data_IF_657442792634
#
_entry.id   IF_657442792634
#
_cell.length_a   1.000
_cell.length_b   1.000
_cell.length_c   1.000
_cell.angle_alpha   90.00
_cell.angle_beta   90.00
_cell.angle_gamma   90.00
#
_symmetry.space_group_name_H-M   'P 1'
#
loop_
_entity.id
_entity.type
_entity.pdbx_description
1 polymer ?
#
# COMPACT_ATOMS: atom_id res chain seq x y z
N UNK A 1 -13.33 2.38 -5.88
CA UNK A 1 -14.56 3.00 -4.70
C UNK A 1 -14.16 2.45 -3.68
N UNK A 2 -13.45 3.42 -2.36
CA UNK A 2 -13.07 2.55 -1.11
C UNK A 2 -14.12 1.61 -0.57
N UNK A 3 -15.41 2.47 -0.37
CA UNK A 3 -16.31 1.78 -0.17
C UNK A 3 -17.29 0.79 -0.48
N UNK A 4 -16.94 -0.23 -1.65
CA UNK A 4 -17.14 -1.18 -2.19
C UNK A 4 -15.78 -2.21 -2.18
N UNK A 5 -14.39 -1.95 -1.34
CA UNK A 5 -13.40 -2.85 -1.38
C UNK A 5 -12.41 -2.45 -2.39
N UNK A 6 -12.66 -0.79 -2.77
CA UNK A 6 -11.49 -0.80 -3.63
C UNK A 6 -11.48 -0.73 -5.14
N UNK A 7 -12.95 -1.53 -5.60
CA UNK A 7 -13.22 -1.53 -6.84
C UNK A 7 -13.07 -0.42 -7.69
N UNK A 8 -12.57 -1.18 -8.47
CA UNK A 8 -11.95 0.12 -10.12
C UNK A 8 -13.48 0.24 -10.82
N UNK A 9 -13.33 1.81 -11.02
CA UNK A 9 -14.09 2.41 -11.70
C UNK A 9 -13.55 2.61 -12.99
N UNK A 10 -12.72 3.04 -12.92
CA UNK A 10 -12.04 3.55 -14.48
C UNK A 10 -10.42 3.00 -14.88
N UNK A 11 -10.16 3.14 -15.97
CA UNK A 11 -8.72 3.04 -16.28
C UNK A 11 -8.57 1.47 -16.47
N UNK A 12 -6.77 1.33 -16.43
CA UNK A 12 -6.01 0.29 -16.70
C UNK A 12 -6.01 -0.59 -15.83
N UNK A 13 -6.35 -0.21 -14.77
CA UNK A 13 -5.78 -0.96 -12.82
C UNK A 13 -6.74 -2.30 -13.74
N UNK A 14 -5.95 -3.73 -13.49
CA UNK A 14 -6.55 -4.86 -13.81
C UNK A 14 -6.88 -5.66 -12.48
N UNK A 15 -6.75 -5.48 -11.48
CA UNK A 15 -7.80 -5.63 -9.97
C UNK A 15 -7.72 -4.36 -9.15
N UNK A 16 -8.24 -4.39 -8.59
CA UNK A 16 -8.63 -3.69 -7.17
C UNK A 16 -7.80 -3.48 -6.04
N UNK A 17 -7.49 -2.29 -5.36
CA UNK A 17 -6.46 -1.67 -4.70
C UNK A 17 -6.33 -2.65 -3.00
N UNK A 18 -5.36 -3.27 -2.84
CA UNK A 18 -5.22 -3.95 -1.81
C UNK A 18 -5.25 -3.10 -0.79
N UNK A 19 -6.21 -3.73 -0.15
CA UNK A 19 -6.22 -3.27 1.64
C UNK A 19 -5.90 -3.90 3.12
N UNK A 20 -5.67 -2.87 3.86
CA UNK A 20 -4.90 -2.95 4.69
C UNK A 20 -6.01 -3.02 6.15
N UNK A 21 -5.96 -4.38 6.61
CA UNK A 21 -6.80 -4.50 7.85
C UNK A 21 -6.26 -3.86 9.15
N UNK A 22 -7.23 -2.71 10.04
CA UNK A 22 -6.67 -2.32 10.60
C UNK A 22 -7.60 -2.81 11.74
N UNK A 23 -7.10 -2.76 13.19
CA UNK A 23 -7.84 -3.38 14.32
C UNK A 23 -7.78 -1.95 15.38
N UNK A 24 -8.58 -1.43 15.79
CA UNK A 24 -8.92 -0.64 16.53
C UNK A 24 -8.25 -1.18 18.01
N UNK A 25 -7.57 -0.05 18.71
CA UNK A 25 -7.12 -1.06 20.67
C UNK A 25 -6.73 0.63 20.93
N UNK A 26 -8.23 0.96 22.00
CA UNK A 26 -7.47 2.27 22.83
C UNK A 26 -6.96 3.25 22.28
N UNK A 27 -8.29 3.65 21.09
CA UNK A 27 -8.03 4.73 20.06
C UNK A 27 -6.97 5.06 19.00
N UNK A 28 -6.47 3.84 19.13
CA UNK A 28 -5.16 3.92 18.09
C UNK A 28 -5.57 2.81 17.03
N UNK A 29 -4.96 2.57 16.04
CA UNK A 29 -5.10 2.07 14.89
C UNK A 29 -3.88 0.92 14.67
N UNK A 30 -4.05 -0.29 14.23
CA UNK A 30 -3.32 -0.95 14.28
C UNK A 30 -3.36 -1.57 13.03
N UNK A 31 -2.41 -1.72 12.00
CA UNK A 31 -2.33 -3.10 11.37
C UNK A 31 -1.98 -4.24 11.27
N UNK A 32 -3.01 -4.62 11.22
CA UNK A 32 -3.12 -6.57 10.97
C UNK A 32 -2.87 -7.28 10.33
N UNK A 33 -2.82 -6.93 9.24
CA UNK A 33 -3.01 -7.81 7.84
C UNK A 33 -3.21 -7.20 6.54
N UNK A 34 -2.61 -7.42 5.48
CA UNK A 34 -2.59 -6.91 3.76
C UNK A 34 -3.59 -7.76 3.57
N UNK A 35 -5.05 -7.87 2.04
CA UNK A 35 -5.47 -8.35 1.32
C UNK A 35 -5.71 -7.59 0.20
N UNK A 36 -6.18 -8.77 -0.70
CA UNK A 36 -5.88 -8.85 -2.25
C UNK A 36 -5.09 -8.62 -3.52
N UNK A 37 -4.89 -8.29 -4.57
CA UNK A 37 -4.12 -8.79 -5.26
C UNK A 37 -3.07 -7.56 -4.63
N UNK A 38 -2.09 -8.09 -4.27
CA UNK A 38 -0.46 -7.54 -3.93
C UNK A 38 0.16 -7.45 -4.87
N UNK A 39 1.16 -6.55 -5.68
CA UNK A 39 1.82 -6.44 -6.23
C UNK A 39 3.13 -6.48 -6.14
N UNK A 40 3.46 -6.57 -4.31
CA UNK A 40 4.73 -6.67 -4.07
C UNK A 40 5.49 -7.91 -4.63
N UNK A 41 4.90 -9.19 -4.91
CA UNK A 41 6.03 -10.50 -5.21
C UNK A 41 6.23 -9.43 -6.69
N UNK A 42 5.41 -9.72 -7.27
CA UNK A 42 5.57 -9.46 -9.23
C UNK A 42 6.96 -7.92 -9.34
N UNK A 43 6.66 -6.97 -8.52
CA UNK A 43 7.63 -6.06 -8.08
C UNK A 43 8.48 -6.18 -7.86
N UNK A 44 9.35 -7.07 -6.58
CA UNK A 44 10.31 -7.50 -6.33
C UNK A 44 10.84 -8.83 -7.80
N UNK A 45 10.44 -9.75 -8.10
CA UNK A 45 10.83 -10.20 -9.30
C UNK A 45 11.01 -9.11 -10.31
N UNK A 46 10.66 -8.61 -10.53
CA UNK A 46 10.90 -7.23 -11.91
C UNK A 46 12.30 -6.60 -11.38
N UNK A 47 12.36 -6.27 -10.32
CA UNK A 47 13.17 -4.51 -9.67
C UNK A 47 14.03 -5.58 -8.68
N UNK A 48 14.13 -6.36 -7.95
CA UNK A 48 14.28 -6.71 -6.93
C UNK A 48 16.34 -6.75 -6.51
N UNK A 49 16.66 -7.34 -8.01
CA UNK A 49 18.02 -7.19 -8.14
C UNK A 49 18.90 -5.48 -8.05
N UNK A 50 17.86 -4.66 -8.62
CA UNK A 50 18.48 -3.20 -8.48
C UNK A 50 18.27 -2.57 -7.27
N UNK A 51 17.18 -2.81 -6.79
CA UNK A 51 17.13 -2.91 -5.45
C UNK A 51 17.88 -3.22 -3.80
N UNK A 52 18.31 -4.34 -4.39
CA UNK A 52 19.16 -5.10 -3.36
C UNK A 52 20.62 -4.13 -3.43
N UNK A 53 21.14 -3.88 -4.93
CA UNK A 53 21.91 -2.71 -5.23
C UNK A 53 21.64 -1.45 -4.48
N UNK A 54 20.47 -0.81 -4.42
CA UNK A 54 20.73 0.77 -4.20
C UNK A 54 20.20 0.64 -3.01
N UNK A 55 19.77 -0.23 -1.92
CA UNK A 55 19.49 -0.25 -0.58
C UNK A 55 20.29 -1.37 0.28
N UNK A 56 21.61 -1.96 -0.35
CA UNK A 56 22.20 -2.79 0.30
C UNK A 56 21.83 -3.86 0.71
N UNK A 57 20.58 -4.59 -0.06
CA UNK A 57 19.91 -6.26 0.19
C UNK A 57 18.49 -5.52 1.16
N UNK A 58 18.69 -4.36 2.20
CA UNK A 58 17.66 -3.97 2.89
C UNK A 58 16.30 -3.82 2.14
N UNK A 59 15.77 -4.23 1.02
CA UNK A 59 14.58 -3.70 -0.01
C UNK A 59 13.28 -4.53 0.69
N UNK A 60 14.00 -6.07 0.69
CA UNK A 60 12.74 -6.55 1.80
C UNK A 60 12.45 -6.51 3.24
N UNK A 61 13.30 -5.93 3.76
CA UNK A 61 13.26 -5.77 5.55
C UNK A 61 12.16 -4.89 6.03
N UNK A 62 11.39 -5.68 6.87
CA UNK A 62 10.24 -5.30 7.04
C UNK A 62 10.47 -3.64 8.07
N UNK A 63 9.59 -2.80 7.10
CA UNK A 63 9.64 -1.33 7.82
C UNK A 63 9.03 -1.38 9.25
N UNK A 64 9.47 -0.93 10.74
CA UNK A 64 9.30 -0.78 11.67
C UNK A 64 9.19 1.07 11.99
N UNK A 65 7.83 1.02 13.02
CA UNK A 65 8.40 2.58 13.51
C UNK A 65 6.24 3.19 13.62
N UNK A 66 6.16 4.28 13.60
CA UNK A 66 4.70 4.91 13.12
C UNK A 66 4.64 5.90 12.64
N UNK A 67 3.35 5.28 11.40
CA UNK A 67 3.47 6.02 10.52
C UNK A 67 2.13 7.19 10.68
N UNK A 68 1.93 7.95 10.39
CA UNK A 68 0.95 9.37 10.19
C UNK A 68 -0.32 8.96 8.99
N UNK A 69 -1.47 8.93 9.49
CA UNK A 69 -2.58 8.93 8.51
C UNK A 69 -2.81 10.37 8.46
N UNK A 70 -2.67 10.69 7.16
CA UNK A 70 -2.72 11.83 6.21
C UNK A 70 -3.61 12.24 5.97
N UNK A 71 -5.25 13.14 5.62
CA UNK A 71 -5.97 12.96 4.66
C UNK A 71 -5.37 13.18 3.22
N UNK A 72 -6.20 12.82 2.29
CA UNK A 72 -5.17 12.63 0.76
C UNK A 72 -5.65 14.00 0.44
N UNK A 73 -6.38 15.30 1.15
CA UNK A 73 -6.50 16.67 0.59
C UNK A 73 -4.95 17.37 0.96
N UNK A 74 -4.47 16.63 1.79
CA UNK A 74 -3.28 17.67 2.91
C UNK A 74 -2.03 16.57 2.13
N UNK A 75 -2.19 15.74 1.72
CA UNK A 75 -1.19 14.83 1.01
C UNK A 75 -0.32 15.35 -0.84
N UNK A 76 -2.05 15.22 -1.68
CA UNK A 76 -1.34 15.46 -2.44
C UNK A 76 -2.20 16.49 -3.74
N UNK A 77 -1.53 17.28 -4.32
CA UNK A 77 -2.91 18.36 -5.12
C UNK A 77 -3.43 17.44 -6.19
N UNK A 78 -2.62 16.43 -6.48
CA UNK A 78 -3.21 15.22 -7.85
C UNK A 78 -4.19 14.50 -7.56
N UNK A 79 -5.42 14.39 -7.08
CA UNK A 79 -6.62 13.25 -6.84
C UNK A 79 -6.69 12.70 -7.54
N UNK A 80 -6.33 11.36 -7.35
CA UNK A 80 -6.51 9.68 -8.55
C UNK A 80 -8.13 9.90 -8.40
N UNK A 81 -8.27 9.93 -8.98
CA UNK A 81 -10.37 9.03 -8.75
C UNK A 81 -10.31 7.31 -9.03
N UNK A 82 -10.55 6.93 -7.79
CA UNK A 82 -10.38 5.34 -8.01
C UNK A 82 -11.99 4.62 -7.97
#
# INVERSE_FOLDING_TARGET
DPAQGCRVLAGPAPQPLGSVALEERGGELFASGIYGGLLYERFFERFGFRLDLEFANKAREPVTGQSQVIPIEDYTRQRIQC
#
